data_IF_520247928142
#
_entry.id   IF_520247928142
#
_cell.length_a   1.000
_cell.length_b   1.000
_cell.length_c   1.000
_cell.angle_alpha   90.00
_cell.angle_beta   90.00
_cell.angle_gamma   90.00
#
_symmetry.space_group_name_H-M   'P 1'
#
loop_
_entity.id
_entity.type
_entity.pdbx_description
1 polymer ?
#
# COMPACT_ATOMS: atom_id res chain seq x y z
N UNK A 1 21.05 12.23 -6.93
CA UNK A 1 19.17 12.56 -7.40
C UNK A 1 18.84 13.60 -7.95
N UNK A 2 18.81 13.75 -9.14
CA UNK A 2 18.08 15.10 -9.79
C UNK A 2 16.55 15.22 -9.46
N UNK A 3 16.25 15.91 -9.07
CA UNK A 3 15.06 16.43 -8.95
C UNK A 3 14.12 16.25 -10.09
N UNK A 4 12.70 15.53 -10.26
CA UNK A 4 12.24 15.61 -10.57
C UNK A 4 11.37 16.89 -10.74
N UNK A 5 11.43 17.58 -11.94
CA UNK A 5 10.52 18.76 -12.37
C UNK A 5 9.38 19.23 -11.45
N UNK A 6 9.44 20.67 -10.94
CA UNK A 6 8.51 21.29 -10.15
C UNK A 6 6.90 20.77 -10.42
N UNK A 7 6.83 20.35 -11.65
CA UNK A 7 5.81 20.24 -12.26
C UNK A 7 4.83 18.87 -12.25
N UNK A 8 5.60 18.06 -11.67
CA UNK A 8 4.53 16.16 -11.07
C UNK A 8 4.69 16.59 -9.88
N UNK A 9 5.26 17.31 -8.86
CA UNK A 9 4.88 17.12 -7.42
C UNK A 9 3.52 17.34 -7.09
N UNK A 10 2.98 17.80 -7.69
CA UNK A 10 1.59 18.78 -7.62
C UNK A 10 0.56 17.61 -8.16
N UNK A 11 0.75 16.54 -9.16
CA UNK A 11 -0.07 15.76 -10.04
C UNK A 11 -1.16 15.10 -9.33
N UNK A 12 -0.25 14.23 -8.29
CA UNK A 12 -1.18 13.18 -7.61
C UNK A 12 -1.38 13.36 -5.86
N UNK A 13 -2.35 13.33 -5.58
CA UNK A 13 -3.13 13.77 -4.23
C UNK A 13 -2.37 12.51 -2.64
N UNK A 14 -2.65 11.48 -3.69
CA UNK A 14 -2.12 9.80 -3.05
C UNK A 14 -1.90 8.93 -3.98
N UNK A 15 -0.84 7.81 -2.66
CA UNK A 15 -0.49 6.73 -3.52
C UNK A 15 -1.75 5.42 -3.40
N UNK A 16 -1.82 4.64 -3.85
CA UNK A 16 -2.11 3.16 -3.94
C UNK A 16 -0.68 2.00 -4.42
N UNK A 17 0.10 1.52 -2.71
CA UNK A 17 -0.01 0.27 -3.32
C UNK A 17 -0.45 -0.91 -3.39
N UNK A 18 0.26 -1.77 -4.28
CA UNK A 18 -0.52 -3.43 -4.23
C UNK A 18 0.39 -4.38 -3.84
N UNK A 19 0.16 -4.62 -2.56
CA UNK A 19 1.66 -5.77 -2.58
C UNK A 19 0.60 -7.38 -3.10
N UNK A 20 1.43 -8.34 -2.99
CA UNK A 20 0.83 -9.91 -3.14
C UNK A 20 0.80 -10.67 -1.75
N UNK A 21 0.21 -9.79 -0.72
CA UNK A 21 -0.59 -10.69 0.03
C UNK A 21 -2.04 -11.02 0.07
N UNK A 22 -2.99 -10.86 0.90
CA UNK A 22 -4.10 -11.13 0.95
C UNK A 22 -4.83 -9.73 0.23
N UNK A 23 -5.54 -9.72 -0.77
CA UNK A 23 -6.06 -8.77 -1.47
C UNK A 23 -7.79 -8.70 -1.14
N UNK A 24 -8.48 -7.68 -0.63
CA UNK A 24 -9.84 -7.73 0.07
C UNK A 24 -10.68 -7.07 -0.81
N UNK A 25 -10.18 -6.40 -2.02
CA UNK A 25 -10.66 -5.80 -3.31
C UNK A 25 -10.02 -3.62 -2.82
N UNK A 26 -10.48 -3.42 -3.88
CA UNK A 26 -10.43 -1.81 -3.60
C UNK A 26 -11.92 -0.80 -2.42
N UNK A 27 -11.16 -0.30 -1.21
CA UNK A 27 -12.14 0.33 -0.40
C UNK A 27 -12.75 1.49 -1.25
N UNK A 28 -11.90 2.16 -2.23
CA UNK A 28 -12.98 3.15 -2.90
C UNK A 28 -12.23 3.33 -4.24
N UNK A 29 -12.84 3.95 -5.15
CA UNK A 29 -12.48 4.24 -6.47
C UNK A 29 -11.40 4.98 -6.97
N UNK A 30 -10.56 4.68 -7.50
CA UNK A 30 -9.84 4.71 -8.14
C UNK A 30 -10.15 6.36 -9.08
N UNK A 31 -8.82 7.51 -9.26
CA UNK A 31 -9.17 8.01 -10.33
C UNK A 31 -7.80 8.79 -10.52
N UNK A 32 -7.62 10.11 -11.69
CA UNK A 32 -6.25 9.78 -12.00
C UNK A 32 -5.15 10.82 -11.42
N UNK A 33 -5.83 11.09 -10.01
CA UNK A 33 -4.98 12.02 -8.90
C UNK A 33 -3.99 11.04 -8.51
N UNK A 34 -4.65 9.37 -8.41
CA UNK A 34 -4.16 8.69 -8.07
C UNK A 34 -2.95 8.13 -8.41
N UNK A 35 -1.65 7.51 -7.73
CA UNK A 35 -0.85 7.14 -7.80
C UNK A 35 -0.38 5.80 -7.43
N UNK A 36 -0.83 4.65 -8.78
CA UNK A 36 -1.04 3.49 -8.02
C UNK A 36 0.19 2.37 -9.19
N UNK A 37 0.61 1.77 -7.14
CA UNK A 37 1.57 0.66 -7.56
C UNK A 37 1.75 -0.45 -7.12
N UNK A 38 1.75 -1.44 -8.54
CA UNK A 38 2.12 -2.63 -8.04
C UNK A 38 3.07 -3.07 -7.25
N UNK A 39 3.35 -3.64 -6.65
CA UNK A 39 4.60 -4.50 -6.01
C UNK A 39 4.54 -5.99 -5.94
N UNK A 40 5.64 -6.02 -6.72
CA UNK A 40 5.94 -8.03 -7.30
C UNK A 40 4.87 -8.62 -7.66
N UNK A 41 4.11 -9.50 -7.17
CA UNK A 41 3.05 -10.19 -7.40
C UNK A 41 1.29 -9.23 -7.12
N UNK A 42 1.82 -8.23 -6.54
CA UNK A 42 0.73 -7.44 -6.51
C UNK A 42 0.27 -6.83 -7.93
N UNK A 43 0.85 -7.06 -9.18
CA UNK A 43 0.60 -6.96 -10.42
C UNK A 43 -0.59 -7.70 -11.26
N UNK A 44 -0.96 -9.12 -9.99
CA UNK A 44 -1.80 -10.05 -10.49
C UNK A 44 -3.15 -9.60 -10.50
N UNK A 45 -3.17 -8.73 -9.15
CA UNK A 45 -4.54 -8.24 -8.61
C UNK A 45 -5.11 -6.77 -9.48
N UNK A 46 -3.97 -5.98 -10.14
CA UNK A 46 -4.41 -4.91 -11.20
C UNK A 46 -4.60 -5.39 -12.19
N UNK A 47 -4.00 -6.92 -12.98
CA UNK A 47 -4.61 -7.80 -14.02
C UNK A 47 -6.15 -7.98 -13.93
N UNK A 48 -6.17 -8.58 -12.82
CA UNK A 48 -7.89 -9.14 -12.11
C UNK A 48 -8.61 -7.95 -12.23
N UNK A 49 -8.25 -6.93 -11.66
CA UNK A 49 -9.13 -5.27 -11.48
C UNK A 49 -9.29 -4.82 -13.20
N UNK A 50 -8.33 -5.39 -14.34
CA UNK A 50 -8.34 -4.31 -15.12
C UNK A 50 -7.81 -3.08 -15.12
N UNK A 51 -7.08 -2.68 -14.41
CA UNK A 51 -6.33 -1.16 -13.76
C UNK A 51 -5.06 -1.87 -14.53
N UNK A 52 -4.28 -0.21 -14.89
CA UNK A 52 -2.82 -0.40 -15.15
C UNK A 52 -2.35 0.48 -14.06
N UNK A 53 -1.18 0.52 -13.27
CA UNK A 53 -0.75 1.02 -12.50
C UNK A 53 0.17 1.92 -13.12
N UNK A 54 0.38 2.86 -12.62
CA UNK A 54 1.79 4.04 -13.23
C UNK A 54 3.05 3.17 -12.77
N UNK A 55 3.75 2.45 -11.90
CA UNK A 55 4.49 1.83 -11.79
C UNK A 55 4.76 0.67 -11.44
N UNK A 56 5.66 -0.16 -11.89
CA UNK A 56 5.45 -1.90 -10.92
C UNK A 56 7.01 -1.83 -10.57
N UNK A 57 7.03 -2.18 -8.91
CA UNK A 57 8.27 -2.18 -8.96
C UNK A 57 8.55 -3.48 -7.69
N UNK A 58 9.79 -4.14 -7.56
CA UNK A 58 10.24 -5.78 -7.91
C UNK A 58 11.07 -6.17 -8.04
N UNK A 59 11.83 -7.72 -7.26
CA UNK A 59 12.82 -8.42 -7.90
C UNK A 59 12.37 -8.91 -9.22
N UNK A 60 10.56 -9.28 -9.33
CA UNK A 60 9.90 -9.78 -10.50
C UNK A 60 10.01 -11.43 -10.38
N UNK A 61 10.86 -12.24 -8.70
CA UNK A 61 10.69 -13.16 -8.72
C UNK A 61 9.77 -14.31 -8.35
N UNK A 62 8.66 -13.42 -8.10
CA UNK A 62 7.55 -14.26 -7.67
C UNK A 62 6.52 -14.20 -9.12
N UNK A 63 6.71 -13.15 -9.68
CA UNK A 63 6.00 -13.01 -11.19
C UNK A 63 6.10 -13.72 -12.31
N UNK A 64 7.61 -14.68 -12.47
CA UNK A 64 7.70 -15.06 -13.55
C UNK A 64 7.36 -16.72 -13.23
N UNK A 65 7.09 -17.19 -11.52
CA UNK A 65 7.39 -18.76 -11.08
C UNK A 65 5.89 -19.38 -12.03
N UNK A 66 4.94 -18.53 -12.04
CA UNK A 66 3.65 -19.29 -12.49
C UNK A 66 3.22 -19.71 -13.94
N UNK A 67 4.04 -18.79 -14.57
CA UNK A 67 3.93 -18.94 -15.75
C UNK A 67 5.02 -20.24 -16.80
N UNK A 68 5.68 -20.52 -15.83
CA UNK A 68 6.64 -21.92 -16.08
C UNK A 68 5.87 -22.92 -15.54
N UNK A 69 4.82 -22.92 -14.64
CA UNK A 69 4.21 -24.37 -14.24
C UNK A 69 3.56 -24.90 -15.15
N UNK A 70 2.61 -23.80 -16.01
CA UNK A 70 1.83 -24.45 -16.55
C UNK A 70 2.17 -24.62 -17.89
N UNK A 71 3.36 -24.20 -18.35
CA UNK A 71 4.43 -25.26 -19.67
C UNK A 71 4.20 -26.49 -19.58
N UNK A 72 4.57 -27.46 -18.40
CA UNK A 72 5.19 -29.02 -18.54
C UNK A 72 4.15 -29.72 -17.66
N UNK A 73 2.68 -30.08 -17.68
CA UNK A 73 2.03 -30.84 -17.36
C UNK A 73 1.31 -31.41 -18.33
N UNK A 74 1.33 -31.86 -19.59
CA UNK A 74 0.43 -32.69 -19.88
C UNK A 74 -0.03 -34.07 -19.66
N UNK A 75 -1.13 -34.10 -18.31
CA UNK A 75 -2.20 -35.17 -18.20
C UNK A 75 -3.39 -34.61 -17.06
N UNK A 76 -4.37 -35.32 -17.78
CA UNK A 76 -5.68 -35.13 -17.28
C UNK A 76 -5.87 -35.47 -15.81
N UNK A 77 -6.52 -34.60 -14.91
CA UNK A 77 -7.74 -35.39 -13.72
C UNK A 77 -8.59 -34.20 -13.80
N UNK A 78 -9.58 -34.61 -14.56
CA UNK A 78 -11.06 -33.80 -14.05
C UNK A 78 -11.52 -34.35 -12.34
N UNK A 79 -11.50 -33.29 -11.65
CA UNK A 79 -13.19 -32.95 -11.47
C UNK A 79 -13.41 -31.78 -10.39
N UNK A 80 -14.33 -31.25 -10.78
CA UNK A 80 -15.16 -29.99 -9.43
C UNK A 80 -14.68 -29.02 -9.81
N UNK A 81 -15.98 -28.03 -10.46
CA UNK A 81 -16.54 -26.74 -10.16
C UNK A 81 -15.79 -25.19 -10.50
N UNK A 82 -15.74 -24.66 -11.21
CA UNK A 82 -16.18 -23.46 -11.76
C UNK A 82 -15.39 -22.11 -11.23
N UNK A 83 -14.41 -21.86 -11.51
CA UNK A 83 -13.92 -20.37 -12.52
C UNK A 83 -13.22 -20.48 -13.37
N UNK A 84 -14.37 -20.26 -14.50
CA UNK A 84 -13.69 -19.90 -15.80
C UNK A 84 -13.25 -18.86 -15.82
N UNK A 85 -11.81 -18.31 -15.93
CA UNK A 85 -10.97 -17.52 -16.53
C UNK A 85 -11.10 -17.14 -17.54
N UNK A 86 -11.37 -16.11 -17.96
CA UNK A 86 -11.64 -16.00 -19.96
C UNK A 86 -9.96 -15.64 -20.02
N UNK A 87 -9.44 -16.45 -21.09
CA UNK A 87 -8.41 -16.86 -22.02
C UNK A 87 -8.35 -15.02 -23.40
N UNK A 88 -7.65 -13.87 -22.24
CA UNK A 88 -7.49 -13.02 -23.23
C UNK A 88 -6.05 -12.70 -23.50
N UNK A 89 -5.55 -13.46 -24.52
CA UNK A 89 -3.97 -13.43 -24.92
C UNK A 89 -3.82 -11.75 -25.75
N UNK A 90 -3.61 -11.00 -24.90
CA UNK A 90 -2.79 -9.78 -24.75
C UNK A 90 -1.40 -9.87 -24.15
N UNK A 91 -0.25 -9.46 -24.73
CA UNK A 91 0.65 -9.81 -24.10
C UNK A 91 1.19 -8.20 -23.64
N UNK A 92 0.55 -7.83 -22.68
CA UNK A 92 1.48 -6.74 -21.84
C UNK A 92 2.73 -6.69 -22.16
N UNK A 93 3.44 -5.98 -22.81
CA UNK A 93 4.45 -5.48 -22.94
C UNK A 93 5.34 -4.83 -21.93
N UNK A 94 6.52 -5.23 -20.64
CA UNK A 94 7.06 -4.50 -19.56
C UNK A 94 8.02 -3.83 -20.29
N UNK A 95 8.66 -2.86 -20.27
CA UNK A 95 10.02 -2.44 -20.72
C UNK A 95 10.72 -2.57 -19.62
N UNK A 96 12.11 -2.96 -19.25
CA UNK A 96 12.93 -2.92 -18.02
C UNK A 96 13.83 -1.87 -18.28
N UNK A 97 13.28 -0.89 -17.09
CA UNK A 97 14.56 0.16 -16.79
C UNK A 97 15.35 -0.01 -15.66
N UNK A 98 16.30 -0.17 -15.75
CA UNK A 98 17.92 -0.09 -14.80
C UNK A 98 17.63 1.16 -14.25
N UNK A 99 18.93 1.44 -13.12
CA UNK A 99 19.11 2.71 -12.36
C UNK A 99 19.69 3.89 -12.85
N UNK A 100 20.29 3.20 -13.80
CA UNK A 100 21.07 4.25 -15.00
C UNK A 100 20.25 5.09 -15.93
N UNK A 101 18.79 5.04 -16.11
CA UNK A 101 18.26 4.87 -17.20
C UNK A 101 17.05 5.97 -17.14
N UNK A 102 16.90 6.73 -15.60
CA UNK A 102 16.15 7.46 -14.91
C UNK A 102 16.36 9.01 -16.49
N UNK A 103 17.31 9.02 -16.87
CA UNK A 103 17.37 10.44 -17.49
C UNK A 103 17.04 10.19 -18.78
N UNK A 104 17.15 8.83 -19.33
CA UNK A 104 16.90 8.31 -20.81
C UNK A 104 15.41 8.26 -20.87
N UNK A 105 14.38 7.94 -19.58
CA UNK A 105 12.83 7.78 -19.78
C UNK A 105 12.21 8.96 -20.27
N UNK A 106 12.56 10.14 -19.72
CA UNK A 106 12.11 11.94 -19.83
C UNK A 106 12.50 11.67 -21.71
N UNK A 107 13.50 11.52 -22.10
CA UNK A 107 13.77 11.56 -23.67
C UNK A 107 12.62 10.51 -24.40
N UNK A 108 12.51 9.48 -23.87
CA UNK A 108 11.77 8.21 -24.43
C UNK A 108 10.61 8.96 -24.69
N UNK A 109 9.92 9.34 -23.61
CA UNK A 109 8.49 9.84 -23.47
C UNK A 109 7.96 10.76 -24.27
N UNK A 110 9.42 11.79 -24.20
CA UNK A 110 8.72 13.05 -25.51
C UNK A 110 9.16 12.30 -26.43
N UNK A 111 9.89 11.69 -27.11
CA UNK A 111 10.11 11.09 -28.35
C UNK A 111 8.91 10.14 -28.77
N UNK A 112 8.12 9.59 -27.96
CA UNK A 112 7.31 8.68 -28.67
C UNK A 112 5.97 9.62 -28.34
N UNK A 113 5.90 11.00 -27.97
CA UNK A 113 4.81 11.58 -28.09
C UNK A 113 5.02 12.66 -29.06
N UNK A 114 6.39 13.18 -29.72
CA UNK A 114 6.39 13.40 -30.95
C UNK A 114 5.93 13.05 -32.55
N UNK A 115 6.53 11.48 -32.00
CA UNK A 115 6.43 11.18 -33.21
C UNK A 115 5.07 10.44 -33.73
N UNK A 116 4.00 10.29 -33.00
CA UNK A 116 2.60 10.38 -32.90
C UNK A 116 2.24 8.66 -33.74
N UNK A 117 3.10 7.80 -33.11
CA UNK A 117 2.94 6.46 -33.09
C UNK A 117 1.76 6.14 -32.42
N UNK A 118 0.50 6.24 -32.32
CA UNK A 118 -0.58 5.59 -30.96
C UNK A 118 -1.53 5.33 -32.11
N UNK A 119 -1.33 3.88 -32.72
CA UNK A 119 -2.23 3.02 -33.41
C UNK A 119 -2.17 1.82 -32.73
N UNK A 120 -2.38 1.72 -31.45
CA UNK A 120 -2.55 0.66 -30.60
C UNK A 120 -2.11 1.04 -29.26
N UNK A 121 -3.22 0.46 -28.18
CA UNK A 121 -3.45 0.61 -26.73
C UNK A 121 -2.20 -0.60 -26.00
N UNK A 122 -1.17 0.05 -26.33
CA UNK A 122 -0.44 -1.18 -25.13
C UNK A 122 0.30 -0.14 -24.11
N UNK A 123 -0.36 -0.34 -22.99
CA UNK A 123 -0.42 0.28 -22.29
C UNK A 123 1.19 0.02 -21.38
N UNK A 124 2.06 1.05 -21.72
CA UNK A 124 3.24 0.90 -21.34
C UNK A 124 3.65 1.07 -19.51
N UNK A 125 3.63 -0.20 -18.84
CA UNK A 125 3.91 -0.19 -17.32
C UNK A 125 5.37 0.39 -17.21
N UNK A 126 6.13 1.60 -16.86
CA UNK A 126 7.27 1.40 -16.18
C UNK A 126 7.33 0.63 -15.02
N UNK A 127 8.79 -0.46 -15.13
CA UNK A 127 8.99 -1.03 -14.09
C UNK A 127 10.18 -0.50 -13.76
N UNK A 128 10.09 -0.45 -12.08
CA UNK A 128 10.94 -0.39 -11.33
C UNK A 128 12.18 -1.54 -10.71
N UNK A 129 13.02 -2.20 -11.26
CA UNK A 129 13.63 -2.73 -10.84
C UNK A 129 14.54 -3.14 -9.57
N UNK A 130 13.86 -3.81 -8.86
CA UNK A 130 15.20 -3.93 -7.48
C UNK A 130 16.28 -5.33 -7.62
N UNK A 131 17.40 -4.56 -7.42
CA UNK A 131 17.89 -6.03 -6.74
C UNK A 131 17.85 -6.75 -5.79
N UNK A 132 18.25 -8.13 -5.93
CA UNK A 132 17.76 -9.24 -5.58
C UNK A 132 18.47 -8.99 -3.75
N UNK A 133 19.89 -8.51 -3.79
CA UNK A 133 20.33 -8.35 -2.39
C UNK A 133 19.94 -6.92 -2.12
N UNK A 134 19.14 -6.45 -1.54
CA UNK A 134 18.71 -4.88 -0.64
C UNK A 134 18.29 -5.07 0.34
N UNK A 135 19.27 -3.78 0.58
CA UNK A 135 18.84 -3.72 2.46
C UNK A 135 17.23 -3.28 3.04
N UNK A 136 16.44 -2.88 1.68
CA UNK A 136 15.18 -2.83 1.66
C UNK A 136 13.96 -3.88 1.47
N UNK A 137 12.85 -3.93 1.80
CA UNK A 137 12.09 -4.77 1.30
C UNK A 137 11.53 -4.27 -0.01
N UNK A 138 10.75 -4.64 -1.09
CA UNK A 138 9.83 -4.04 -1.89
C UNK A 138 9.01 -3.03 -1.06
N UNK A 139 8.15 -3.06 -0.36
CA UNK A 139 7.28 -2.44 0.43
C UNK A 139 7.79 -0.94 0.81
N UNK A 140 9.07 -0.94 1.10
CA UNK A 140 9.63 -0.03 1.78
C UNK A 140 10.31 0.91 0.59
N UNK A 141 11.32 0.36 -0.38
CA UNK A 141 11.02 0.65 -1.57
C UNK A 141 10.26 1.63 -1.81
N UNK A 142 9.41 1.08 -2.59
CA UNK A 142 8.46 1.77 -2.95
C UNK A 142 7.25 2.86 -2.38
N UNK A 143 7.20 2.79 -0.80
CA UNK A 143 7.28 3.95 -0.01
C UNK A 143 8.17 5.52 -0.30
N UNK A 144 9.69 4.62 -0.39
CA UNK A 144 10.86 5.70 -0.24
C UNK A 144 10.59 6.73 -1.60
N UNK A 145 10.21 5.92 -2.74
CA UNK A 145 10.14 6.31 -3.99
C UNK A 145 8.43 7.43 -3.91
N UNK A 146 7.82 6.95 -3.06
CA UNK A 146 6.40 8.06 -3.83
C UNK A 146 6.50 8.72 -2.46
N UNK A 147 6.93 8.97 -1.31
CA UNK A 147 7.66 9.73 -0.44
C UNK A 147 8.47 11.13 -1.28
N UNK A 148 9.52 11.00 -2.18
CA UNK A 148 9.98 11.35 -3.10
C UNK A 148 9.35 12.18 -4.05
N UNK A 149 8.30 11.96 -4.68
CA UNK A 149 7.57 12.48 -5.81
C UNK A 149 6.51 13.93 -4.69
N UNK A 150 6.71 13.81 -3.30
CA UNK A 150 6.04 14.88 -2.72
C UNK A 150 4.96 14.05 -1.52
N UNK A 151 4.13 13.19 -2.47
CA UNK A 151 3.17 12.25 -1.80
C UNK A 151 3.41 11.98 -0.40
N UNK A 152 2.46 12.29 0.32
CA UNK A 152 1.85 12.15 1.55
C UNK A 152 0.85 11.25 2.23
N UNK A 153 0.12 10.88 1.55
CA UNK A 153 -1.16 9.73 1.64
C UNK A 153 -0.83 8.62 1.05
N UNK A 154 -0.73 7.78 1.63
CA UNK A 154 -0.54 6.39 1.03
C UNK A 154 -1.37 5.40 1.50
N UNK A 155 -1.92 5.18 0.99
CA UNK A 155 -2.87 3.22 0.79
C UNK A 155 -1.95 2.49 0.07
N UNK A 156 -2.16 0.94 1.52
CA UNK A 156 -1.48 0.07 1.15
C UNK A 156 -1.96 -1.55 1.10
N UNK A 157 -2.65 -1.53 0.14
CA UNK A 157 -3.39 -2.94 0.14
C UNK A 157 -2.34 -4.35 -0.31
N UNK A 158 -3.26 -5.53 0.32
CA UNK A 158 -2.42 -6.92 0.12
C UNK A 158 -1.27 -6.86 1.04
N UNK A 159 -1.05 -6.49 1.61
CA UNK A 159 0.44 -6.49 2.45
C UNK A 159 -0.12 -6.85 3.76
N UNK A 160 -0.77 -7.77 3.80
CA UNK A 160 -1.21 -8.21 5.31
C UNK A 160 -2.35 -9.71 4.73
N UNK A 161 -1.44 -11.04 5.36
CA UNK A 161 -2.05 -12.13 5.50
C UNK A 161 -0.88 -12.99 4.61
N UNK A 162 -1.61 -13.95 3.90
CA UNK A 162 -0.53 -14.69 3.14
C UNK A 162 0.59 -15.81 4.00
N UNK A 163 1.49 -16.40 3.56
CA UNK A 163 2.18 -17.03 3.81
C UNK A 163 3.18 -16.88 4.92
N UNK A 164 3.81 -15.54 4.35
CA UNK A 164 4.29 -14.97 5.33
C UNK A 164 4.36 -13.45 6.16
N UNK A 165 3.81 -14.41 7.36
CA UNK A 165 3.70 -12.99 8.47
C UNK A 165 4.66 -12.40 9.06
N UNK A 166 5.64 -12.50 8.43
CA UNK A 166 7.07 -11.57 8.88
C UNK A 166 6.95 -10.36 8.17
N UNK A 167 6.17 -10.25 6.63
CA UNK A 167 6.20 -9.49 5.65
C UNK A 167 4.61 -8.45 6.33
N UNK A 168 3.58 -9.41 7.14
CA UNK A 168 2.83 -8.58 7.71
C UNK A 168 2.90 -7.49 8.64
N UNK A 169 4.23 -8.08 9.40
CA UNK A 169 4.51 -6.98 10.49
C UNK A 169 5.35 -5.76 10.29
N UNK A 170 6.24 -6.26 9.28
CA UNK A 170 7.60 -5.43 8.21
C UNK A 170 6.18 -4.01 7.77
N UNK A 171 4.97 -4.69 7.41
CA UNK A 171 3.90 -3.52 6.54
C UNK A 171 3.16 -2.90 8.22
N UNK A 172 3.43 -3.04 9.00
CA UNK A 172 2.98 -2.28 10.36
C UNK A 172 4.13 -1.19 11.02
N UNK A 173 5.79 -2.34 10.54
CA UNK A 173 6.43 -1.19 10.88
C UNK A 173 6.33 0.05 9.97
N UNK A 174 6.44 -0.26 8.30
CA UNK A 174 6.18 0.64 7.16
C UNK A 174 4.82 2.09 7.40
N UNK A 175 3.85 1.75 8.63
CA UNK A 175 3.39 2.63 8.66
C UNK A 175 3.63 3.90 9.60
N UNK A 176 4.66 3.36 10.69
CA UNK A 176 5.54 4.10 11.91
C UNK A 176 6.11 4.78 11.31
N UNK A 177 7.57 4.36 9.81
CA UNK A 177 8.09 5.29 8.88
C UNK A 177 7.13 6.29 8.29
N UNK A 178 6.02 6.03 8.04
CA UNK A 178 5.41 7.07 6.81
C UNK A 178 4.94 8.17 7.96
N UNK A 179 4.83 8.18 9.06
CA UNK A 179 4.46 8.45 10.33
C UNK A 179 5.46 9.63 10.51
N UNK A 180 6.57 9.31 10.59
CA UNK A 180 7.97 9.33 10.83
C UNK A 180 8.55 10.77 10.26
N UNK A 181 7.86 10.23 8.48
CA UNK A 181 8.40 10.98 7.38
C UNK A 181 7.39 12.06 7.11
N UNK A 182 6.14 12.40 7.67
CA UNK A 182 5.48 13.20 8.09
C UNK A 182 4.11 12.83 7.11
N UNK A 183 3.94 11.78 6.56
CA UNK A 183 3.51 11.07 5.45
C UNK A 183 1.93 10.39 6.97
N UNK A 184 0.56 10.49 5.88
CA UNK A 184 -0.61 9.27 6.22
C UNK A 184 -0.25 8.41 5.58
N UNK A 185 -0.65 7.16 6.37
CA UNK A 185 -0.09 5.20 5.73
C UNK A 185 -1.35 4.52 6.49
N UNK A 186 -2.04 4.58 5.66
CA UNK A 186 -3.20 3.81 6.15
C UNK A 186 -3.15 2.31 4.94
N UNK A 187 -2.98 1.33 5.92
CA UNK A 187 -2.68 -0.13 5.52
C UNK A 187 -4.32 -1.27 6.44
N UNK A 188 -4.61 -2.08 4.81
CA UNK A 188 -6.01 -2.63 4.36
C UNK A 188 -5.60 -3.84 4.71
N UNK A 189 -6.67 -4.64 5.61
CA UNK A 189 -6.94 -5.39 6.06
C UNK A 189 -8.40 -6.21 6.17
N UNK A 190 -8.72 -7.42 5.98
CA UNK A 190 -10.23 -7.99 5.90
C UNK A 190 -10.82 -7.01 6.99
N UNK A 191 -11.45 -6.19 7.06
CA UNK A 191 -12.56 -5.36 7.45
C UNK A 191 -12.09 -4.74 8.56
N UNK A 192 -10.79 -4.23 8.54
CA UNK A 192 -9.57 -3.83 9.60
C UNK A 192 -8.77 -2.96 8.63
N UNK A 193 -8.75 -1.72 9.11
CA UNK A 193 -7.81 -0.88 8.79
C UNK A 193 -6.70 0.03 9.75
N UNK A 194 -5.44 -0.05 9.17
CA UNK A 194 -4.42 0.19 10.39
C UNK A 194 -4.08 1.47 9.43
N UNK A 195 -3.51 2.46 10.85
CA UNK A 195 -2.77 3.94 10.59
C UNK A 195 -2.00 4.57 11.91
N UNK A 196 -1.21 4.92 11.39
CA UNK A 196 -0.04 5.34 12.49
C UNK A 196 -0.34 6.53 13.07
N UNK A 197 -0.11 7.33 14.48
CA UNK A 197 -0.23 8.98 14.75
C UNK A 197 1.11 9.16 15.73
N UNK A 198 1.75 10.26 15.25
CA UNK A 198 3.12 10.63 15.55
C UNK A 198 2.65 11.87 16.47
N UNK A 199 2.84 12.06 17.58
CA UNK A 199 2.92 13.45 17.76
C UNK A 199 1.80 14.09 17.69
N UNK A 200 0.43 13.50 17.72
CA UNK A 200 -0.77 14.30 17.43
C UNK A 200 -2.04 13.83 17.81
N UNK A 201 -2.93 13.93 17.00
CA UNK A 201 -4.36 13.32 16.83
C UNK A 201 -4.67 12.86 16.04
N UNK A 202 -6.28 12.12 16.06
CA UNK A 202 -6.61 11.58 15.12
C UNK A 202 -8.05 11.59 15.80
N UNK A 203 -9.10 12.34 14.84
CA UNK A 203 -10.82 12.10 15.04
C UNK A 203 -11.49 11.49 14.43
N UNK A 204 -11.86 10.98 15.02
CA UNK A 204 -12.99 10.22 14.10
C UNK A 204 -14.52 10.30 14.20
N UNK A 205 -15.50 10.05 13.52
CA UNK A 205 -16.77 11.16 13.60
C UNK A 205 -17.81 10.02 13.95
N UNK A 206 -18.79 10.01 14.35
CA UNK A 206 -20.17 9.51 14.84
C UNK A 206 -20.78 8.59 14.26
N UNK A 207 -20.35 8.71 12.87
CA UNK A 207 -20.52 7.42 12.02
C UNK A 207 -19.47 6.15 12.01
N UNK A 208 -18.25 6.17 13.00
CA UNK A 208 -17.65 4.94 13.02
C UNK A 208 -18.33 3.85 14.18
N UNK A 209 -18.19 2.49 14.25
CA UNK A 209 -18.74 1.11 14.37
C UNK A 209 -17.81 0.67 14.69
N UNK A 210 -18.16 -0.39 16.15
CA UNK A 210 -17.44 -1.77 16.82
C UNK A 210 -15.88 -1.20 17.14
N UNK A 211 -14.84 -2.14 17.49
CA UNK A 211 -13.33 -1.74 17.63
C UNK A 211 -12.31 -0.38 17.19
N UNK A 212 -12.01 -0.13 18.49
CA UNK A 212 -10.81 0.49 17.93
C UNK A 212 -10.03 0.20 18.94
N UNK A 213 -8.47 -0.49 18.31
CA UNK A 213 -7.49 -0.76 19.03
C UNK A 213 -6.42 -0.08 19.36
N UNK A 214 -5.60 0.51 20.02
CA UNK A 214 -4.84 1.68 20.36
C UNK A 214 -3.50 0.80 20.63
N UNK A 215 -1.94 0.60 20.33
CA UNK A 215 -0.99 0.09 20.55
C UNK A 215 0.11 1.25 20.41
N UNK A 216 1.33 1.38 21.69
CA UNK A 216 2.19 1.62 21.56
C UNK A 216 3.37 1.03 19.96
N UNK A 217 3.93 2.16 19.41
CA UNK A 217 4.85 1.22 18.73
C UNK A 217 5.97 1.46 19.10
N UNK A 218 6.10 2.86 19.56
CA UNK A 218 7.60 3.06 20.26
C UNK A 218 7.56 2.65 21.90
N UNK A 219 8.76 2.24 22.22
CA UNK A 219 9.04 1.60 23.93
C UNK A 219 8.46 2.46 24.71
N UNK A 220 8.04 3.34 24.69
CA UNK A 220 6.55 4.11 25.39
C UNK A 220 6.35 5.60 24.72
N UNK A 221 4.60 5.58 24.50
CA UNK A 221 3.97 6.26 24.31
C UNK A 221 3.59 7.34 25.24
N UNK A 222 3.82 8.47 25.31
CA UNK A 222 3.42 9.70 26.46
C UNK A 222 2.29 10.17 26.15
N UNK A 223 1.46 10.98 27.27
CA UNK A 223 0.16 11.56 26.88
C UNK A 223 -0.72 11.37 26.35
N UNK A 224 -0.89 10.04 26.31
CA UNK A 224 -2.06 9.25 25.56
C UNK A 224 -3.39 9.41 26.12
N UNK A 225 -4.25 10.10 25.39
CA UNK A 225 -5.45 10.26 25.87
C UNK A 225 -6.77 9.16 24.84
N UNK A 226 -8.11 9.09 24.74
CA UNK A 226 -8.55 8.38 24.24
C UNK A 226 -10.49 9.04 25.06
N UNK A 227 -11.41 9.94 24.03
CA UNK A 227 -12.06 10.72 24.29
C UNK A 227 -13.52 10.23 23.36
N UNK A 228 -14.89 9.97 23.75
CA UNK A 228 -15.68 9.97 22.60
C UNK A 228 -16.04 7.90 22.41
N UNK A 229 -15.35 7.54 23.33
CA UNK A 229 -15.25 6.13 22.92
C UNK A 229 -15.75 5.10 24.75
N UNK A 230 -16.00 4.12 24.38
CA UNK A 230 -16.57 3.42 25.91
C UNK A 230 -15.57 3.41 27.25
N UNK A 231 -14.47 3.25 26.90
CA UNK A 231 -13.28 3.39 27.39
C UNK A 231 -12.59 4.79 27.60
N UNK A 232 -12.43 5.35 28.60
CA UNK A 232 -11.83 6.93 28.46
C UNK A 232 -10.67 6.98 29.39
N UNK A 233 -9.61 7.20 28.30
CA UNK A 233 -8.55 7.40 29.30
C UNK A 233 -7.52 8.69 28.83
N UNK A 234 -7.08 9.78 29.53
CA UNK A 234 -6.64 11.04 29.94
C UNK A 234 -5.03 10.89 30.36
N UNK A 235 -4.09 11.58 29.47
CA UNK A 235 -2.59 11.85 29.99
C UNK A 235 -1.77 10.56 30.69
N UNK A 236 -2.34 9.28 29.70
CA UNK A 236 -1.86 8.11 29.82
C UNK A 236 -0.39 7.88 29.56
N UNK A 237 0.53 6.99 29.89
CA UNK A 237 1.94 6.81 29.45
C UNK A 237 1.45 4.54 28.54
N UNK A 238 1.26 4.58 27.50
CA UNK A 238 1.28 3.46 27.18
C UNK A 238 2.49 2.65 26.64
N UNK A 239 2.81 1.38 26.58
CA UNK A 239 4.10 0.70 26.62
C UNK A 239 3.86 -0.03 25.64
N UNK A 240 4.74 -0.54 24.81
CA UNK A 240 4.79 -1.31 23.57
C UNK A 240 4.69 -3.04 23.53
N UNK A 241 5.22 -3.27 25.12
CA UNK A 241 4.86 -4.59 25.78
C UNK A 241 4.12 -4.57 26.49
N UNK A 242 2.87 -3.87 26.96
CA UNK A 242 1.81 -3.88 27.43
C UNK A 242 0.81 -3.59 26.62
N UNK A 243 -0.33 -4.45 25.99
CA UNK A 243 -1.03 -4.22 24.83
C UNK A 243 -2.62 -3.75 25.60
N UNK A 244 -2.83 -3.05 25.74
CA UNK A 244 -3.63 -2.63 26.99
C UNK A 244 -4.78 -1.99 26.42
N UNK A 245 -4.27 -1.17 25.60
CA UNK A 245 -4.98 -0.75 24.48
C UNK A 245 -6.09 -1.08 23.57
N UNK A 246 -6.62 -2.44 23.92
CA UNK A 246 -7.04 -3.49 23.10
C UNK A 246 -8.57 -3.40 22.78
N UNK A 247 -9.36 -3.41 21.90
CA UNK A 247 -10.72 -3.35 22.08
C UNK A 247 -11.27 -2.13 22.57
N UNK A 248 -10.87 -1.13 22.98
CA UNK A 248 -11.90 0.13 22.74
C UNK A 248 -13.24 0.24 21.97
N UNK A 249 -14.54 0.91 21.72
CA UNK A 249 -15.84 0.56 21.07
C UNK A 249 -16.05 2.00 20.78
N UNK A 250 -16.25 2.35 19.76
CA UNK A 250 -17.18 3.04 19.20
C UNK A 250 -18.39 3.02 19.85
N UNK A 251 -19.38 4.05 20.69
CA UNK A 251 -20.14 4.28 21.41
C UNK A 251 -20.93 5.04 20.27
N UNK A 252 -21.09 5.85 18.92
CA UNK A 252 -21.88 6.24 18.51
C UNK A 252 -21.52 7.89 18.66
N UNK A 253 -21.02 8.46 19.24
CA UNK A 253 -20.32 9.52 19.05
C UNK A 253 -18.89 10.72 18.84
N UNK A 254 -18.87 11.19 18.22
CA UNK A 254 -17.26 11.47 18.04
C UNK A 254 -16.24 11.47 18.76
N UNK A 255 -14.82 10.81 18.55
CA UNK A 255 -14.34 10.11 18.95
C UNK A 255 -12.78 10.57 18.55
N UNK A 256 -11.80 10.86 19.57
CA UNK A 256 -10.33 11.44 19.54
C UNK A 256 -9.59 10.49 20.30
N UNK A 257 -8.25 10.20 19.45
CA UNK A 257 -7.54 9.41 19.85
C UNK A 257 -5.88 10.11 20.00
N UNK A 258 -5.70 11.04 21.07
CA UNK A 258 -4.45 11.40 20.80
C UNK A 258 -3.16 11.18 21.78
N UNK A 259 -1.84 11.31 21.16
CA UNK A 259 -0.54 11.52 21.66
C UNK A 259 0.58 12.68 21.70
N UNK A 260 0.98 12.87 23.15
CA UNK A 260 2.36 14.20 22.85
C UNK A 260 3.41 13.64 22.28
N UNK A 261 4.05 12.37 22.88
CA UNK A 261 5.25 12.22 22.32
C UNK A 261 5.23 10.42 21.95
N UNK A 262 5.48 10.24 21.10
CA UNK A 262 5.78 8.60 20.83
C UNK A 262 4.63 8.31 19.55
N UNK A 263 4.70 7.04 18.98
CA UNK A 263 3.87 6.58 17.86
C UNK A 263 3.21 5.28 18.18
N UNK A 264 1.79 5.61 17.88
CA UNK A 264 0.47 4.96 17.95
C UNK A 264 0.06 4.02 17.11
N UNK A 265 -0.10 3.06 16.76
CA UNK A 265 -0.85 2.27 15.99
C UNK A 265 -2.27 1.87 16.18
N UNK A 266 -3.08 2.45 15.26
CA UNK A 266 -4.56 2.01 15.30
C UNK A 266 -4.89 1.32 14.59
N UNK A 267 -5.68 0.34 15.04
CA UNK A 267 -6.56 -0.50 13.70
C UNK A 267 -8.33 -0.72 14.48
N UNK A 268 -8.89 0.02 13.62
CA UNK A 268 -10.22 0.16 13.51
C UNK A 268 -11.21 -0.19 12.56
N UNK A 269 -12.23 -0.51 11.82
CA UNK A 269 -12.92 -0.92 11.14
C UNK A 269 -12.84 0.51 10.03
N UNK A 270 -13.15 0.35 8.89
CA UNK A 270 -13.12 1.39 7.66
C UNK A 270 -14.69 2.41 7.67
N UNK A 271 -14.91 3.29 7.68
CA UNK A 271 -16.37 3.60 6.95
C UNK A 271 -16.45 2.75 5.74
N UNK A 272 -17.85 2.59 5.53
CA UNK A 272 -18.09 1.51 4.55
C UNK A 272 -18.68 2.92 3.89
N UNK A 273 -18.16 2.92 2.38
CA UNK A 273 -18.83 3.68 1.82
C UNK A 273 -19.89 3.52 0.86
#
# INVERSE_FOLDING_TARGET
MEEFGEREKDRYKRAVLIAAGSFYGLPFSLTEEDFLVAIDGGMHYCEALQITPNLLIGDMDSYGKENQEKGESGERRENGKNASFLNTKESTSYSIFDKKTVGERERFIEKAEREGDVTGKSSFIPLYRLPHVKNDTDLQAALKLVLSKGIREVHILAALGGERIDHSYAAMQSLAFLAEEGAEGYLYGKNQLFTALRNGKKDFTKEYRGYLSVFSFTDLSCGVSESGLLYRINNVELQSTNPIGVSNEFIGEEAEVSVKNGILILSYAPLQG
#
